data_IF_053444626020
#
_entry.id   IF_053444626020
#
_cell.length_a   1.000
_cell.length_b   1.000
_cell.length_c   1.000
_cell.angle_alpha   90.00
_cell.angle_beta   90.00
_cell.angle_gamma   90.00
#
_symmetry.space_group_name_H-M   'P 1'
#
loop_
_entity.id
_entity.type
_entity.pdbx_description
1 polymer ?
#
# COMPACT_ATOMS: atom_id res chain seq x y z
N UNK A 1 -19.66 -4.70 -5.67
CA UNK A 1 -18.84 -5.35 -5.37
C UNK A 1 -19.67 -6.41 -4.50
N UNK A 2 -19.33 -7.68 -4.48
CA UNK A 2 -19.86 -8.49 -3.16
C UNK A 2 -19.62 -8.97 -1.89
N UNK A 3 -18.01 -9.25 -2.72
CA UNK A 3 -16.88 -9.52 -1.77
C UNK A 3 -15.89 -8.93 -1.29
N UNK A 4 -15.55 -8.47 -1.17
CA UNK A 4 -14.20 -7.31 -0.33
C UNK A 4 -13.49 -7.87 0.73
N UNK A 5 -11.81 -7.57 0.68
CA UNK A 5 -10.76 -7.79 1.37
C UNK A 5 -10.33 -7.00 1.78
N UNK A 6 -10.45 -6.34 3.21
CA UNK A 6 -8.85 -5.42 3.82
C UNK A 6 -8.10 -6.10 3.93
N UNK A 7 -6.85 -6.05 3.42
CA UNK A 7 -5.94 -7.15 3.89
C UNK A 7 -4.19 -5.89 4.50
N UNK A 8 -3.32 -6.22 5.01
CA UNK A 8 -1.94 -5.76 5.39
C UNK A 8 -0.91 -6.67 5.19
N UNK A 9 -0.33 -6.34 5.51
CA UNK A 9 1.15 -7.40 5.68
C UNK A 9 2.26 -6.43 6.89
N UNK A 10 2.35 -7.95 7.33
CA UNK A 10 3.34 -7.25 9.25
C UNK A 10 4.48 -8.14 8.65
N UNK A 11 5.89 -7.91 8.13
CA UNK A 11 6.85 -8.85 8.08
C UNK A 11 7.98 -8.13 8.73
N UNK A 12 8.90 -8.74 9.42
CA UNK A 12 10.05 -8.37 10.41
C UNK A 12 11.49 -9.56 9.98
N UNK A 13 12.57 -8.72 10.23
CA UNK A 13 13.79 -9.76 9.55
C UNK A 13 13.97 -10.09 11.15
N UNK A 14 13.49 -9.07 11.99
CA UNK A 14 14.07 -9.06 13.57
C UNK A 14 12.89 -10.20 14.30
N UNK A 15 13.17 -11.58 14.97
CA UNK A 15 12.29 -12.37 15.33
C UNK A 15 12.08 -11.47 16.53
N UNK A 16 12.34 -11.05 17.22
CA UNK A 16 12.46 -10.24 18.50
C UNK A 16 11.02 -8.50 18.68
N UNK A 17 11.18 -8.82 17.35
CA UNK A 17 10.42 -7.43 17.15
C UNK A 17 8.83 -7.82 16.88
N UNK A 18 8.11 -8.25 17.86
CA UNK A 18 6.08 -8.08 17.66
C UNK A 18 5.60 -6.78 17.12
N UNK A 19 5.46 -6.68 16.12
CA UNK A 19 4.54 -5.78 16.06
C UNK A 19 3.27 -5.36 16.51
N UNK A 20 2.84 -4.43 17.01
CA UNK A 20 2.15 -3.73 17.95
C UNK A 20 0.69 -4.33 17.38
N UNK A 21 -0.63 -4.31 18.24
CA UNK A 21 -1.17 -5.26 17.80
C UNK A 21 -2.00 -4.51 16.50
N UNK A 22 -2.45 -5.42 15.76
CA UNK A 22 -2.96 -4.78 14.61
C UNK A 22 -4.61 -3.85 14.65
N UNK A 23 -4.35 -2.76 14.16
CA UNK A 23 -5.67 -2.17 14.89
C UNK A 23 -6.91 -3.02 14.57
N UNK A 24 -7.60 -2.69 15.96
CA UNK A 24 -9.04 -3.04 16.01
C UNK A 24 -10.19 -2.36 15.46
N UNK A 25 -10.98 -2.60 14.76
CA UNK A 25 -11.75 -2.05 14.10
C UNK A 25 -13.19 -2.75 14.59
N UNK A 26 -14.11 -1.51 14.87
CA UNK A 26 -15.48 -1.63 15.72
C UNK A 26 -16.28 -1.75 13.98
N UNK A 27 -15.99 -2.86 13.21
CA UNK A 27 -16.66 -2.21 12.00
C UNK A 27 -17.56 -4.01 11.86
N UNK A 28 -18.52 -3.65 11.66
CA UNK A 28 -19.46 -4.97 10.84
C UNK A 28 -18.63 -5.77 9.67
N UNK A 29 -18.60 -6.85 10.27
CA UNK A 29 -17.97 -7.69 8.76
C UNK A 29 -18.44 -8.09 8.06
N UNK A 30 -20.02 -7.33 7.69
CA UNK A 30 -20.67 -8.12 6.33
C UNK A 30 -20.26 -8.12 5.00
N UNK A 31 -20.11 -8.78 4.10
CA UNK A 31 -19.23 -8.70 3.46
C UNK A 31 -18.15 -8.13 3.36
N UNK A 32 -17.53 -8.28 4.17
CA UNK A 32 -15.95 -7.38 4.29
C UNK A 32 -15.22 -8.55 5.08
N UNK A 33 -13.94 -9.34 4.46
CA UNK A 33 -12.66 -10.01 4.93
C UNK A 33 -12.28 -9.23 5.83
N UNK A 34 -11.54 -9.39 6.64
CA UNK A 34 -9.88 -8.92 7.09
C UNK A 34 -8.71 -9.90 7.06
N UNK A 35 -7.68 -9.70 6.24
CA UNK A 35 -6.87 -10.18 6.12
C UNK A 35 -5.37 -9.59 6.80
N UNK A 36 -4.54 -10.38 7.49
CA UNK A 36 -3.12 -10.00 7.34
C UNK A 36 -1.81 -11.21 7.36
N UNK A 37 -1.27 -10.48 6.41
CA UNK A 37 0.02 -11.60 6.19
C UNK A 37 1.34 -11.32 7.11
N UNK A 38 1.72 -12.27 7.53
CA UNK A 38 2.70 -12.39 9.03
C UNK A 38 4.04 -13.47 8.17
N UNK A 39 4.96 -13.17 8.98
CA UNK A 39 6.24 -14.25 8.92
C UNK A 39 6.38 -14.43 10.80
N UNK A 40 5.38 -13.42 11.78
CA UNK A 40 5.78 -13.98 12.79
C UNK A 40 4.86 -15.09 13.57
N UNK A 41 5.55 -15.78 14.38
CA UNK A 41 4.80 -17.07 14.80
C UNK A 41 3.99 -16.49 16.02
N UNK A 42 3.49 -15.37 16.44
CA UNK A 42 3.20 -14.51 17.90
C UNK A 42 2.47 -13.58 17.20
N UNK A 43 2.39 -13.48 16.16
CA UNK A 43 1.11 -12.13 16.27
C UNK A 43 -0.66 -13.22 15.93
N UNK A 44 -1.25 -12.56 16.92
CA UNK A 44 -2.68 -13.67 16.68
C UNK A 44 -3.69 -12.09 16.98
N UNK A 45 -4.54 -12.30 16.25
CA UNK A 45 -6.10 -11.19 16.19
C UNK A 45 -7.25 -12.27 16.35
N UNK A 46 -8.41 -11.65 17.42
CA UNK A 46 -9.69 -11.72 17.05
C UNK A 46 -10.18 -11.11 15.90
N UNK A 47 -9.77 -9.93 15.32
CA UNK A 47 -10.68 -9.68 14.19
C UNK A 47 -10.03 -9.83 12.86
N UNK A 48 -8.73 -9.90 12.50
CA UNK A 48 -7.69 -10.34 11.24
C UNK A 48 -7.47 -11.61 11.65
N UNK A 49 -7.92 -12.24 10.57
CA UNK A 49 -7.24 -13.50 9.64
C UNK A 49 -5.63 -13.84 9.46
N UNK A 50 -5.23 -14.27 10.52
CA UNK A 50 -3.66 -14.12 10.27
C UNK A 50 -3.05 -15.19 9.43
N UNK A 51 -2.51 -15.23 8.38
CA UNK A 51 -2.34 -15.75 6.98
C UNK A 51 -0.76 -16.22 6.91
N UNK A 52 0.18 -17.10 7.31
CA UNK A 52 1.25 -17.24 7.41
C UNK A 52 2.28 -16.91 5.92
N UNK A 53 3.16 -16.08 5.55
CA UNK A 53 3.72 -15.56 4.32
C UNK A 53 5.44 -16.00 4.65
N UNK A 54 5.93 -16.62 3.96
CA UNK A 54 7.49 -16.50 3.95
C UNK A 54 7.99 -15.83 3.92
N UNK A 55 9.42 -15.26 4.17
CA UNK A 55 10.25 -14.04 3.90
C UNK A 55 10.91 -14.11 2.45
N UNK A 56 10.20 -13.72 1.46
CA UNK A 56 10.89 -12.88 0.49
C UNK A 56 12.21 -11.82 0.33
N UNK A 57 13.35 -12.17 0.03
CA UNK A 57 14.14 -11.19 0.18
C UNK A 57 14.81 -10.93 1.74
N UNK A 58 13.41 -9.66 2.01
CA UNK A 58 13.63 -9.44 3.56
C UNK A 58 11.87 -8.67 3.74
N UNK A 59 11.52 -8.54 5.14
CA UNK A 59 10.44 -7.94 5.28
C UNK A 59 9.58 -7.05 4.62
N UNK A 60 10.70 -6.11 4.29
CA UNK A 60 10.16 -5.15 3.09
C UNK A 60 9.59 -5.54 1.74
N UNK A 61 10.47 -5.95 1.47
CA UNK A 61 10.58 -6.59 0.21
C UNK A 61 9.27 -7.79 0.18
N UNK A 62 8.98 -8.73 0.93
CA UNK A 62 7.83 -9.18 1.63
C UNK A 62 6.26 -8.64 1.55
N UNK A 63 6.47 -7.39 2.05
CA UNK A 63 5.56 -6.71 2.20
C UNK A 63 4.95 -5.91 1.02
N UNK A 64 6.22 -5.74 -0.02
CA UNK A 64 5.73 -4.83 -1.51
C UNK A 64 5.37 -6.53 -2.34
N UNK A 65 5.60 -7.28 -2.54
CA UNK A 65 4.80 -8.69 -2.75
C UNK A 65 3.96 -8.70 -2.84
N UNK A 66 3.49 -8.96 -1.33
CA UNK A 66 1.85 -9.03 -0.50
C UNK A 66 1.20 -7.73 -1.28
N UNK A 67 1.55 -6.45 -1.35
CA UNK A 67 0.81 -5.21 -1.59
C UNK A 67 0.33 -5.49 -2.89
N UNK A 68 1.44 -5.41 -3.79
CA UNK A 68 1.34 -5.92 -5.25
C UNK A 68 0.95 -7.18 -6.01
N UNK A 69 0.55 -7.79 -5.30
CA UNK A 69 0.18 -9.26 -5.58
C UNK A 69 -1.28 -9.86 -5.29
N UNK A 70 -2.29 -8.77 -4.65
CA UNK A 70 -3.64 -9.77 -4.25
C UNK A 70 -4.43 -10.79 -4.79
N UNK A 71 -4.34 -10.30 -6.41
CA UNK A 71 -4.51 -11.35 -7.18
C UNK A 71 -4.16 -12.94 -7.26
N UNK A 72 -3.09 -13.21 -6.38
CA UNK A 72 -2.52 -14.10 -6.33
C UNK A 72 -2.89 -14.92 -5.01
N UNK A 73 -2.41 -13.81 -3.70
CA UNK A 73 -2.92 -14.08 -2.91
C UNK A 73 -4.67 -14.20 -2.49
N UNK A 74 -4.97 -13.30 -2.86
CA UNK A 74 -6.63 -13.43 -2.34
C UNK A 74 -7.83 -13.25 -3.70
N UNK A 75 -7.40 -14.25 -4.52
CA UNK A 75 -8.11 -14.18 -5.86
C UNK A 75 -9.77 -14.53 -5.90
N UNK A 76 -10.16 -14.82 -4.83
CA UNK A 76 -11.61 -14.80 -4.51
C UNK A 76 -12.23 -13.52 -4.51
N UNK A 77 -11.70 -12.67 -3.81
CA UNK A 77 -12.49 -11.16 -3.86
C UNK A 77 -12.79 -10.29 -4.79
N UNK A 78 -13.68 -9.87 -4.55
CA UNK A 78 -14.15 -8.99 -6.22
C UNK A 78 -13.36 -7.78 -5.59
N UNK A 79 -13.10 -7.44 -5.05
CA UNK A 79 -12.03 -6.23 -4.75
C UNK A 79 -11.12 -6.39 -3.41
N UNK A 80 -10.00 -5.72 -3.39
CA UNK A 80 -9.05 -5.55 -2.95
C UNK A 80 -8.98 -4.05 -2.05
N UNK A 81 -9.03 -4.03 -0.88
CA UNK A 81 -8.93 -2.33 -0.16
C UNK A 81 -7.12 -3.18 0.64
N UNK A 82 -5.97 -2.43 0.10
CA UNK A 82 -4.59 -2.42 0.94
C UNK A 82 -4.57 -1.43 2.04
N UNK A 83 -4.48 -1.94 3.02
CA UNK A 83 -3.52 -0.47 3.71
C UNK A 83 -2.33 -1.29 4.27
N UNK A 84 -1.39 0.18 4.70
CA UNK A 84 -0.31 -0.05 5.51
C UNK A 84 -0.27 -0.20 6.72
N UNK A 85 0.03 -0.76 7.41
CA UNK A 85 -0.08 -1.19 9.15
C UNK A 85 -0.23 -0.21 10.17
N UNK A 86 0.11 1.21 9.75
CA UNK A 86 0.27 2.44 10.08
C UNK A 86 -1.06 3.08 10.07
N UNK A 87 -2.12 2.37 8.98
CA UNK A 87 -3.13 3.11 8.59
C UNK A 87 -4.58 2.86 9.29
N UNK A 88 -5.47 3.69 9.22
CA UNK A 88 -6.73 2.90 10.00
C UNK A 88 -7.52 3.80 9.01
N UNK A 89 -9.10 3.31 8.94
CA UNK A 89 -10.15 4.25 8.47
C UNK A 89 -11.72 4.20 9.99
N UNK A 90 -12.21 5.08 9.45
CA UNK A 90 -13.06 4.97 10.08
C UNK A 90 -14.57 4.69 9.63
N UNK A 91 -14.72 4.74 8.23
CA UNK A 91 -15.43 4.28 8.08
C UNK A 91 -15.85 2.57 7.46
N UNK A 92 -16.93 2.30 6.66
CA UNK A 92 -17.28 0.37 6.23
C UNK A 92 -16.48 0.78 5.19
N UNK A 93 -15.66 -0.58 5.06
CA UNK A 93 -15.15 -0.34 3.93
C UNK A 93 -15.46 -1.14 2.24
N UNK A 94 -16.54 -1.50 2.32
CA UNK A 94 -17.56 -1.24 1.34
C UNK A 94 -18.04 -0.18 1.08
N UNK A 95 -18.70 0.96 1.74
CA UNK A 95 -19.30 1.88 1.45
C UNK A 95 -17.89 3.23 0.87
N UNK A 96 -16.72 2.50 1.52
CA UNK A 96 -15.65 3.65 0.36
C UNK A 96 -15.37 2.54 -0.69
N UNK A 97 -14.91 1.58 -0.78
CA UNK A 97 -15.18 0.92 -2.11
C UNK A 97 -16.15 1.12 -3.24
N UNK A 98 -17.46 1.02 -2.42
CA UNK A 98 -18.39 2.10 -3.55
C UNK A 98 -18.16 3.39 -3.59
N UNK A 99 -17.93 3.84 -3.04
CA UNK A 99 -17.80 5.52 -2.73
C UNK A 99 -16.73 5.59 -4.20
N UNK A 100 -15.42 5.00 -4.10
CA UNK A 100 -13.90 5.41 -4.60
C UNK A 100 -13.95 4.59 -5.99
N UNK A 101 -14.45 3.63 -6.33
CA UNK A 101 -14.41 2.47 -7.09
C UNK A 101 -15.94 2.04 -8.44
N UNK A 102 -16.80 3.05 -7.89
CA UNK A 102 -17.98 2.98 -8.62
C UNK A 102 -17.93 2.86 -10.13
N UNK A 103 -16.76 4.06 -10.68
CA UNK A 103 -16.62 4.06 -12.23
C UNK A 103 -14.88 4.11 -12.60
N UNK A 104 -14.32 3.54 -11.72
CA UNK A 104 -12.73 3.36 -11.78
C UNK A 104 -12.19 2.21 -10.99
N UNK A 105 -11.29 1.82 -11.47
CA UNK A 105 -10.67 0.44 -10.98
C UNK A 105 -9.27 0.31 -9.94
N UNK A 106 -8.85 1.26 -10.66
CA UNK A 106 -8.09 1.42 -8.79
C UNK A 106 -8.15 2.81 -8.19
N UNK A 107 -8.38 3.32 -7.33
CA UNK A 107 -8.73 4.78 -6.03
C UNK A 107 -7.23 4.73 -4.93
N UNK A 108 -6.28 5.41 -5.07
CA UNK A 108 -5.69 5.75 -4.56
C UNK A 108 -5.48 7.72 -4.11
N UNK A 109 -4.10 7.86 -3.04
CA UNK A 109 -4.41 9.40 -2.97
C UNK A 109 -3.21 10.03 -3.88
N UNK A 110 -3.44 11.09 -4.20
CA UNK A 110 -2.77 11.66 -4.73
C UNK A 110 -1.08 12.09 -3.76
N UNK A 111 0.05 12.09 -4.09
CA UNK A 111 1.05 12.60 -3.35
C UNK A 111 0.34 13.98 -2.73
N UNK A 112 0.92 14.32 -1.55
CA UNK A 112 0.57 15.64 -0.66
C UNK A 112 1.91 17.28 -0.95
N UNK A 113 2.85 16.28 -1.06
CA UNK A 113 4.15 17.52 -1.67
C UNK A 113 4.45 17.34 -2.61
N UNK A 114 4.48 16.18 -3.49
CA UNK A 114 5.35 16.05 -5.16
C UNK A 114 4.12 15.35 -6.10
N UNK A 115 4.41 15.88 -7.16
CA UNK A 115 3.60 15.06 -8.53
C UNK A 115 4.79 14.75 -9.41
N UNK A 116 5.36 14.38 -9.36
CA UNK A 116 6.60 13.52 -9.92
C UNK A 116 7.74 12.52 -9.51
N UNK A 117 7.55 11.67 -10.43
CA UNK A 117 8.65 10.47 -10.13
C UNK A 117 9.82 10.72 -9.48
N UNK A 118 10.48 12.21 -10.35
CA UNK A 118 11.78 12.24 -10.38
C UNK A 118 12.21 13.10 -9.22
N UNK A 119 10.78 13.83 -8.56
CA UNK A 119 11.04 14.40 -7.28
C UNK A 119 11.41 13.97 -6.37
N UNK A 120 10.33 12.27 -6.38
CA UNK A 120 10.61 11.37 -5.60
C UNK A 120 12.16 10.44 -5.07
N UNK A 121 12.78 10.25 -6.14
CA UNK A 121 13.93 10.00 -6.69
C UNK A 121 15.01 10.92 -5.85
N UNK A 122 14.91 11.97 -5.90
CA UNK A 122 15.79 13.10 -5.37
C UNK A 122 14.89 13.06 -3.63
N UNK A 123 13.90 12.85 -3.20
CA UNK A 123 13.62 12.41 -2.05
C UNK A 123 13.83 11.56 -1.38
N UNK A 124 13.82 10.67 -1.97
CA UNK A 124 14.40 8.99 -1.41
C UNK A 124 15.75 8.85 -1.89
N UNK A 125 16.33 9.86 -2.42
CA UNK A 125 18.02 9.48 -1.83
C UNK A 125 18.56 10.66 -0.81
N UNK A 126 17.62 11.56 -0.59
CA UNK A 126 17.93 12.03 1.00
C UNK A 126 17.46 11.99 2.15
N UNK A 127 16.65 10.83 1.88
CA UNK A 127 16.16 10.06 3.65
C UNK A 127 17.58 9.44 4.16
N UNK A 128 16.98 10.05 5.46
CA UNK A 128 18.70 9.20 6.66
C UNK A 128 18.17 8.04 6.11
N UNK A 129 19.47 7.45 6.08
CA UNK A 129 19.91 6.14 5.93
C UNK A 129 19.89 4.95 4.37
N UNK A 130 19.67 5.95 3.66
CA UNK A 130 19.37 5.20 2.37
C UNK A 130 20.93 4.28 2.45
N UNK A 131 20.51 3.26 2.04
CA UNK A 131 22.06 2.81 1.57
C UNK A 131 22.28 2.66 -0.01
N UNK A 132 24.03 2.35 -0.32
CA UNK A 132 24.39 3.08 -1.65
C UNK A 132 23.56 1.91 -2.86
N UNK A 133 23.68 1.28 -2.25
CA UNK A 133 23.05 -0.07 -3.58
C UNK A 133 21.61 0.63 -3.63
N UNK A 134 20.47 0.64 -2.83
CA UNK A 134 19.46 1.32 -2.90
C UNK A 134 19.19 2.57 -3.72
N UNK A 135 20.15 3.76 -3.07
CA UNK A 135 20.79 5.23 -4.28
C UNK A 135 20.93 4.53 -5.23
N UNK A 136 21.80 3.63 -5.79
CA UNK A 136 21.93 3.12 -7.05
C UNK A 136 20.69 3.20 -8.01
N UNK A 137 20.16 2.23 -7.59
CA UNK A 137 18.72 1.94 -7.86
C UNK A 137 17.87 2.67 -8.62
N UNK A 138 17.56 3.29 -6.98
CA UNK A 138 16.43 4.70 -7.55
C UNK A 138 17.11 5.53 -8.27
N UNK A 139 18.39 5.84 -8.61
CA UNK A 139 18.85 7.03 -9.76
C UNK A 139 18.71 6.20 -10.75
N UNK A 140 19.14 4.88 -11.24
CA UNK A 140 19.11 4.07 -12.86
C UNK A 140 17.64 3.76 -12.80
N UNK A 141 16.67 3.47 -11.69
CA UNK A 141 14.77 3.68 -12.43
C UNK A 141 14.36 4.93 -13.07
N UNK A 142 14.83 5.86 -12.30
CA UNK A 142 14.75 7.60 -12.22
C UNK A 142 15.39 7.33 -14.26
N UNK A 143 16.37 7.56 -14.22
CA UNK A 143 16.90 7.59 -15.68
C UNK A 143 16.98 6.48 -16.60
N UNK A 144 16.20 5.14 -16.54
CA UNK A 144 15.31 4.52 -17.43
C UNK A 144 14.27 5.03 -17.58
N UNK A 145 13.36 5.29 -16.89
CA UNK A 145 11.99 6.01 -16.89
C UNK A 145 12.13 7.39 -17.84
N UNK A 146 13.52 8.07 -18.02
CA UNK A 146 13.26 9.43 -18.56
C UNK A 146 13.93 8.68 -19.84
N UNK A 147 14.65 7.69 -20.11
CA UNK A 147 15.39 7.28 -21.45
C UNK A 147 13.81 7.03 -22.30
N UNK A 148 12.90 6.35 -21.70
CA UNK A 148 11.61 5.78 -22.40
C UNK A 148 10.58 6.70 -22.21
N UNK A 149 10.85 7.99 -22.04
CA UNK A 149 9.93 9.00 -22.39
C UNK A 149 9.11 9.21 -21.27
N UNK A 150 8.85 9.11 -20.23
CA UNK A 150 8.34 9.14 -19.02
C UNK A 150 8.32 10.56 -18.71
N UNK A 151 6.79 10.99 -18.76
CA UNK A 151 6.82 12.73 -18.74
C UNK A 151 7.14 12.82 -17.21
N UNK A 152 7.71 14.42 -17.06
CA UNK A 152 7.42 15.00 -15.95
C UNK A 152 6.43 15.52 -15.65
N UNK A 153 6.27 15.38 -14.15
CA UNK A 153 4.66 15.73 -13.54
C UNK A 153 3.48 15.49 -13.98
N UNK A 154 3.80 13.84 -14.25
CA UNK A 154 3.02 13.13 -14.53
C UNK A 154 1.59 12.39 -13.52
N UNK A 155 1.93 12.85 -12.09
CA UNK A 155 1.90 12.28 -11.11
C UNK A 155 2.03 11.51 -9.96
N UNK A 156 2.01 11.64 -9.02
CA UNK A 156 2.66 11.09 -7.77
C UNK A 156 1.96 10.53 -6.84
N UNK A 157 1.90 9.51 -6.47
CA UNK A 157 0.81 9.01 -5.31
C UNK A 157 1.06 8.08 -3.88
N UNK A 158 0.65 8.60 -2.58
CA UNK A 158 0.86 7.24 -1.47
C UNK A 158 0.21 6.43 -1.44
N UNK A 159 1.01 5.17 -1.72
CA UNK A 159 0.49 3.86 -2.15
C UNK A 159 0.14 3.37 -0.21
N UNK A 160 -0.16 4.25 0.76
CA UNK A 160 -0.47 3.22 1.70
C UNK A 160 -1.59 2.96 1.89
N UNK A 161 -2.81 3.17 1.00
CA UNK A 161 -4.04 3.14 0.79
C UNK A 161 -4.42 2.65 -0.85
N UNK A 162 -4.74 1.36 -1.22
CA UNK A 162 -5.01 1.41 -2.36
C UNK A 162 -6.83 0.60 -2.17
N UNK A 163 -7.21 1.15 -3.37
CA UNK A 163 -8.77 0.40 -3.51
C UNK A 163 -8.31 -0.15 -5.00
N UNK A 164 -8.45 -1.47 -5.60
CA UNK A 164 -8.93 -1.76 -6.46
C UNK A 164 -9.84 -3.45 -6.72
N UNK A 165 -10.43 -3.09 -7.80
CA UNK A 165 -11.15 -4.28 -8.55
C UNK A 165 -10.30 -5.31 -9.22
N UNK A 166 -11.24 -6.37 -8.70
CA UNK A 166 -10.75 -7.34 -9.44
C UNK A 166 -11.24 -7.76 -10.81
N UNK A 167 -9.96 -7.34 -11.61
CA UNK A 167 -10.30 -7.43 -13.33
C UNK A 167 -8.85 -7.03 -13.87
N UNK A 168 -9.16 -8.03 -15.20
CA UNK A 168 -8.12 -8.42 -16.11
C UNK A 168 -7.05 -7.07 -15.80
N UNK A 169 -7.47 -5.93 -16.52
CA UNK A 169 -6.61 -4.83 -16.36
C UNK A 169 -6.15 -4.95 -15.39
N UNK A 170 -6.39 -4.98 -14.12
CA UNK A 170 -5.83 -4.58 -12.76
C UNK A 170 -5.06 -5.49 -12.22
N UNK A 171 -5.24 -6.96 -12.45
CA UNK A 171 -4.06 -7.98 -12.54
C UNK A 171 -3.37 -8.02 -13.34
N UNK A 172 -3.21 -7.21 -14.70
CA UNK A 172 -2.22 -7.00 -15.44
C UNK A 172 -1.11 -5.76 -15.06
N UNK A 173 -2.31 -4.93 -14.61
CA UNK A 173 -1.09 -3.61 -13.50
C UNK A 173 -0.38 -4.01 -12.61
N UNK A 174 -0.78 -4.91 -11.67
CA UNK A 174 -0.43 -5.75 -10.22
C UNK A 174 0.27 -6.51 -11.07
N UNK A 175 1.15 -7.27 -11.83
CA UNK A 175 2.03 -7.79 -12.55
C UNK A 175 2.88 -6.95 -12.63
N UNK A 176 2.83 -5.83 -13.58
CA UNK A 176 3.59 -5.20 -14.29
C UNK A 176 4.28 -4.19 -13.28
N UNK A 177 3.25 -3.80 -11.94
CA UNK A 177 3.72 -2.88 -11.29
C UNK A 177 4.68 -4.01 -10.10
N UNK A 178 4.53 -5.26 -9.69
CA UNK A 178 5.15 -5.77 -9.03
C UNK A 178 6.52 -6.06 -9.81
N UNK A 179 6.82 -6.08 -11.37
CA UNK A 179 8.13 -6.48 -11.98
C UNK A 179 8.84 -5.39 -11.86
N UNK A 180 8.12 -4.25 -11.79
CA UNK A 180 8.94 -3.24 -12.15
C UNK A 180 9.71 -3.10 -10.50
N UNK A 181 8.32 -2.68 -9.61
CA UNK A 181 9.32 -2.90 -7.98
C UNK A 181 10.50 -3.84 -7.82
N UNK A 182 10.47 -5.30 -8.31
CA UNK A 182 11.22 -6.20 -7.62
C UNK A 182 12.50 -6.24 -8.33
N UNK A 183 12.48 -5.57 -9.99
CA UNK A 183 13.63 -5.19 -10.59
C UNK A 183 14.15 -3.90 -9.84
N UNK A 184 13.88 -3.11 -9.32
CA UNK A 184 14.98 -1.83 -9.06
C UNK A 184 14.63 -1.77 -7.32
N UNK A 185 13.40 -1.07 -6.87
CA UNK A 185 13.39 -1.05 -5.72
C UNK A 185 12.69 -1.01 -4.78
N UNK A 186 12.23 -0.83 -3.18
CA UNK A 186 11.07 -0.88 -2.41
C UNK A 186 10.64 0.19 -2.95
N UNK A 187 10.71 1.66 -2.86
CA UNK A 187 10.51 2.65 -3.20
C UNK A 187 9.04 2.49 -4.37
N UNK A 188 7.74 2.16 -4.10
CA UNK A 188 7.07 1.36 -4.56
C UNK A 188 6.11 2.36 -5.54
N UNK A 189 6.07 3.79 -5.28
CA UNK A 189 5.26 4.96 -5.78
C UNK A 189 5.94 5.22 -6.97
N UNK A 190 7.49 5.55 -7.36
CA UNK A 190 7.73 5.73 -8.69
C UNK A 190 7.11 4.61 -9.56
N UNK A 191 7.77 3.37 -9.22
CA UNK A 191 7.18 2.02 -10.03
C UNK A 191 5.69 1.96 -10.25
N UNK A 192 4.94 2.45 -9.41
CA UNK A 192 2.99 2.37 -9.41
C UNK A 192 2.93 3.41 -11.10
N UNK A 193 3.18 4.84 -10.74
CA UNK A 193 3.13 5.91 -11.48
C UNK A 193 3.72 5.45 -12.53
N UNK A 194 5.00 4.97 -13.25
CA UNK A 194 5.27 4.49 -14.39
C UNK A 194 4.49 3.22 -14.71
N UNK A 195 4.04 2.55 -13.82
CA UNK A 195 2.96 1.37 -14.31
C UNK A 195 1.61 1.63 -14.82
N UNK A 196 0.76 2.97 -14.39
CA UNK A 196 -0.19 3.60 -14.54
C UNK A 196 -0.11 4.07 -16.31
N UNK A 197 1.14 4.91 -16.31
CA UNK A 197 1.33 5.26 -17.43
C UNK A 197 1.76 4.36 -18.60
N UNK A 198 1.99 2.99 -18.47
CA UNK A 198 2.27 2.16 -19.60
C UNK A 198 0.66 1.87 -19.35
N UNK A 199 -0.11 1.60 -18.61
CA UNK A 199 -1.42 1.28 -18.82
C UNK A 199 -2.62 1.93 -18.69
N UNK A 200 -2.55 2.86 -20.05
CA UNK A 200 -3.88 4.02 -20.23
C UNK A 200 -5.23 3.53 -20.05
N UNK A 201 -5.57 2.39 -20.06
CA UNK A 201 -6.87 1.67 -20.11
C UNK A 201 -7.46 1.66 -18.49
N UNK A 202 -6.18 1.95 -17.71
CA UNK A 202 -6.46 1.89 -15.89
C UNK A 202 -7.21 3.09 -15.46
N UNK A 203 -8.61 3.12 -15.59
CA UNK A 203 -9.89 4.05 -14.87
C UNK A 203 -9.00 4.48 -13.81
N UNK A 204 -8.03 5.76 -13.26
CA UNK A 204 -7.58 5.96 -12.36
C UNK A 204 -8.58 7.09 -11.37
N UNK A 205 -9.43 6.61 -10.22
CA UNK A 205 -9.84 7.90 -9.02
C UNK A 205 -8.37 8.26 -8.25
N UNK A 206 -7.74 9.25 -8.44
CA UNK A 206 -6.27 10.31 -7.84
C UNK A 206 -7.28 11.03 -7.01
N UNK A 207 -7.19 10.85 -5.58
CA UNK A 207 -7.96 10.87 -4.54
C UNK A 207 -7.10 12.13 -3.94
N UNK A 208 -7.66 13.73 -3.80
CA UNK A 208 -7.10 14.13 -2.74
C UNK A 208 -6.42 13.95 -1.38
N UNK A 209 -5.71 14.04 -1.32
CA UNK A 209 -5.18 13.00 0.23
C UNK A 209 -6.29 14.06 1.41
N UNK A 210 -6.74 13.55 2.49
CA UNK A 210 -7.80 14.22 3.55
C UNK A 210 -6.96 13.96 4.63
N UNK A 211 -5.71 13.17 4.79
CA UNK A 211 -5.42 13.34 5.68
C UNK A 211 -4.62 13.98 6.75
N UNK A 212 -4.89 14.03 7.87
CA UNK A 212 -4.31 14.69 8.84
C UNK A 212 -2.93 13.86 9.71
N UNK A 213 -1.57 14.77 9.15
CA UNK A 213 0.11 13.64 10.20
C UNK A 213 -0.36 13.47 11.07
N UNK A 214 -0.84 14.32 12.23
CA UNK A 214 -0.89 14.58 13.46
C UNK A 214 -2.01 14.27 14.12
N UNK A 215 -2.33 13.38 14.95
CA UNK A 215 -3.55 12.55 15.40
C UNK A 215 -4.07 13.15 16.96
N UNK A 216 -5.01 12.99 17.02
CA UNK A 216 -5.64 12.98 18.28
C UNK A 216 -5.66 11.68 18.58
N UNK A 217 -5.37 11.39 20.12
CA UNK A 217 -4.90 10.92 21.06
C UNK A 217 -6.30 9.76 21.23
N UNK A 218 -7.38 9.91 20.55
CA UNK A 218 -8.09 8.48 20.37
C UNK A 218 -8.55 8.78 18.88
N UNK A 219 -8.42 7.61 18.07
CA UNK A 219 -8.55 7.17 16.99
C UNK A 219 -10.35 7.03 16.52
N UNK A 220 -11.28 6.87 17.62
CA UNK A 220 -12.51 6.78 17.54
C UNK A 220 -13.73 8.13 17.00
N UNK A 221 -12.52 9.13 17.58
CA UNK A 221 -13.56 10.62 17.97
C UNK A 221 -12.92 11.28 16.35
N UNK A 222 -12.11 10.68 15.37
CA UNK A 222 -12.33 11.26 14.28
C UNK A 222 -12.89 11.62 12.96
N UNK A 223 -12.90 12.37 12.34
CA UNK A 223 -14.45 12.67 11.17
C UNK A 223 -13.72 12.36 9.69
N UNK A 224 -12.26 12.05 9.95
CA UNK A 224 -11.71 11.67 8.69
C UNK A 224 -11.94 10.37 8.16
N UNK A 225 -11.74 10.45 7.07
CA UNK A 225 -11.95 8.52 6.74
C UNK A 225 -11.10 8.16 6.70
N UNK A 226 -10.18 8.58 6.86
CA UNK A 226 -8.40 7.73 7.24
C UNK A 226 -7.72 8.45 8.07
N UNK A 227 -6.61 7.90 8.54
CA UNK A 227 -5.59 7.85 9.57
C UNK A 227 -4.32 7.08 10.18
N UNK A 228 -3.51 7.84 10.05
CA UNK A 228 -1.96 7.01 10.64
C UNK A 228 -1.94 6.66 12.11
N UNK A 229 -1.09 5.63 12.31
CA UNK A 229 -0.89 5.51 14.01
C UNK A 229 -0.05 6.79 13.84
N UNK A 230 0.23 6.79 15.15
CA UNK A 230 2.13 7.24 16.12
C UNK A 230 2.84 6.34 15.88
N UNK A 231 4.32 6.68 15.86
CA UNK A 231 5.34 5.39 15.43
C UNK A 231 5.14 5.04 16.54
N UNK A 232 5.18 5.76 18.21
CA UNK A 232 5.17 5.00 19.12
C UNK A 232 4.08 3.88 19.45
N UNK A 233 2.91 3.55 18.47
CA UNK A 233 1.95 2.19 18.39
C UNK A 233 2.34 1.64 17.18
N UNK A 234 3.14 1.78 16.70
CA UNK A 234 3.68 0.41 15.51
C UNK A 234 4.30 -0.65 15.62
N UNK A 235 5.05 -0.22 17.01
CA UNK A 235 5.79 -1.43 16.63
C UNK A 235 6.08 -1.85 18.48
N UNK A 236 6.13 -2.94 19.23
CA UNK A 236 6.27 -3.15 20.35
C UNK A 236 7.41 -4.10 20.71
N UNK A 237 8.49 -3.84 21.38
CA UNK A 237 9.64 -4.29 21.57
C UNK A 237 9.37 -6.10 22.17
N UNK A 238 9.51 -7.08 22.00
CA UNK A 238 9.60 -7.53 23.23
C UNK A 238 10.21 -7.52 24.62
#
# INVERSE_FOLDING_TARGET
MKNIVVYTGLFTDDPDYLYGDIIHYEHDKEGVDYVCYTNSDYLESDFWEIRKMDIWRDGRWTARQCKTKPHELLPEYDGWLWMDNQIYFNYDPKSLMEKYLTDYDISVHKHSDRNCIYEEVQAALQRPGTKRDTAQKVTGQGDEYRKQGYPEMNGLFENGILLRRNNKDVVDFNNMWFKETSEWNTEDQISFAYSLWKMPNIRLNAINKTFIEHQPRNPLERTDEFATLPRSQRYVKK
#
